data_IF_642882852737
#
_entry.id   IF_642882852737
#
_cell.length_a   1.000
_cell.length_b   1.000
_cell.length_c   1.000
_cell.angle_alpha   90.00
_cell.angle_beta   90.00
_cell.angle_gamma   90.00
#
_symmetry.space_group_name_H-M   'P 1'
#
loop_
_entity.id
_entity.type
_entity.pdbx_description
1 polymer ?
#
# COMPACT_ATOMS: atom_id res chain seq x y z
N UNK A 1 -0.67 -8.23 17.54
CA UNK A 1 0.22 -8.04 16.31
C UNK A 1 -0.55 -9.57 15.81
N UNK A 2 -0.80 -9.17 14.47
CA UNK A 2 -1.50 -10.42 13.13
C UNK A 2 -0.14 -11.39 12.19
N UNK A 3 0.34 -11.97 12.94
CA UNK A 3 1.60 -12.75 12.22
C UNK A 3 0.67 -14.17 11.59
N UNK A 4 0.76 -14.44 10.42
CA UNK A 4 0.28 -15.77 10.25
C UNK A 4 1.67 -16.57 9.56
N UNK A 5 2.24 -18.08 9.69
CA UNK A 5 2.81 -18.74 9.52
C UNK A 5 4.57 -18.17 9.47
N UNK A 6 4.89 -17.46 10.95
CA UNK A 6 5.91 -17.22 11.09
C UNK A 6 6.56 -17.58 12.50
N UNK A 7 7.63 -18.07 12.93
CA UNK A 7 8.21 -18.46 13.81
C UNK A 7 8.40 -17.92 15.18
N UNK A 8 8.28 -17.99 16.11
CA UNK A 8 8.54 -17.49 17.63
C UNK A 8 9.16 -16.26 17.57
N UNK A 9 10.62 -16.92 16.86
CA UNK A 9 11.66 -15.31 17.13
C UNK A 9 11.45 -14.61 16.11
N UNK A 10 10.05 -14.28 15.05
CA UNK A 10 9.33 -13.42 14.62
C UNK A 10 9.01 -12.60 14.99
N UNK A 11 8.29 -13.53 15.91
CA UNK A 11 7.33 -12.60 16.77
C UNK A 11 8.57 -11.88 17.77
N UNK A 12 9.23 -11.99 18.65
CA UNK A 12 9.86 -11.67 19.53
C UNK A 12 10.93 -10.09 19.09
N UNK A 13 11.01 -10.32 17.83
CA UNK A 13 11.29 -8.91 16.83
C UNK A 13 10.31 -8.41 16.89
N UNK A 14 9.61 -8.61 16.45
CA UNK A 14 8.57 -7.93 15.94
C UNK A 14 7.98 -6.90 17.50
N UNK A 15 7.96 -7.59 18.15
CA UNK A 15 7.61 -6.68 19.75
C UNK A 15 8.30 -6.27 20.48
N UNK A 16 9.79 -6.30 20.01
CA UNK A 16 11.29 -5.46 20.23
C UNK A 16 10.79 -4.53 19.76
N UNK A 17 10.42 -4.40 18.24
CA UNK A 17 10.06 -3.62 17.53
C UNK A 17 8.70 -2.06 18.02
N UNK A 18 7.88 -3.08 18.28
CA UNK A 18 6.85 -2.12 18.95
C UNK A 18 7.41 -1.51 20.10
N UNK A 19 7.57 -2.57 21.24
CA UNK A 19 8.42 -1.57 22.52
C UNK A 19 9.66 -0.78 22.03
N UNK A 20 10.09 -0.41 20.93
CA UNK A 20 11.53 0.23 20.60
C UNK A 20 10.69 1.61 20.01
N UNK A 21 9.94 1.66 19.03
CA UNK A 21 9.32 2.21 18.12
C UNK A 21 7.37 2.93 18.35
N UNK A 22 6.95 2.24 19.60
CA UNK A 22 5.95 2.51 19.48
C UNK A 22 4.79 1.55 18.55
N UNK A 23 3.42 1.34 18.95
CA UNK A 23 2.63 0.48 18.35
C UNK A 23 2.45 1.59 17.07
N UNK A 24 2.21 2.85 16.73
CA UNK A 24 1.57 3.12 15.71
C UNK A 24 2.90 3.21 14.78
N UNK A 25 3.74 2.60 15.01
CA UNK A 25 5.14 2.35 14.01
C UNK A 25 4.33 2.06 12.61
N UNK A 26 4.32 2.71 11.50
CA UNK A 26 4.21 2.16 10.41
C UNK A 26 4.96 0.38 10.12
N UNK A 27 3.76 -0.84 9.39
CA UNK A 27 4.30 -1.78 9.27
C UNK A 27 3.52 -2.71 10.30
N UNK A 28 3.87 -2.13 11.81
CA UNK A 28 3.39 -3.23 12.69
C UNK A 28 1.71 -3.07 13.21
N UNK A 29 1.09 -2.24 12.44
CA UNK A 29 -0.09 -1.82 12.44
C UNK A 29 -0.78 -3.07 11.23
N UNK A 30 -0.22 -3.60 10.51
CA UNK A 30 -0.49 -5.00 9.12
C UNK A 30 -1.01 -6.03 9.65
N UNK A 31 -1.55 -6.93 8.69
CA UNK A 31 -1.84 -8.00 9.21
C UNK A 31 -0.51 -9.25 8.34
N UNK A 32 0.37 -10.29 8.42
CA UNK A 32 1.16 -10.83 7.34
C UNK A 32 1.14 -11.90 7.50
N UNK A 33 0.41 -12.57 6.57
CA UNK A 33 0.33 -13.90 6.25
C UNK A 33 1.78 -14.46 5.32
N UNK A 34 2.40 -15.39 5.42
CA UNK A 34 3.35 -16.32 5.48
C UNK A 34 2.92 -17.25 4.77
N UNK A 35 2.99 -17.63 3.68
CA UNK A 35 2.56 -18.54 2.27
C UNK A 35 4.24 -19.15 1.48
N UNK A 36 4.33 -20.10 2.22
CA UNK A 36 5.65 -20.94 1.62
C UNK A 36 4.72 -21.52 0.44
N UNK A 37 5.06 -21.40 -0.82
CA UNK A 37 5.26 -21.39 -2.23
C UNK A 37 6.10 -22.80 -2.28
N UNK A 38 7.29 -22.94 -2.37
CA UNK A 38 8.39 -23.74 -2.56
C UNK A 38 9.55 -24.21 -1.74
N UNK A 39 9.94 -24.92 -1.85
CA UNK A 39 11.70 -25.29 -1.07
C UNK A 39 12.48 -25.96 -2.85
N UNK A 40 13.38 -25.05 -2.81
CA UNK A 40 14.56 -25.94 -3.67
C UNK A 40 15.74 -25.76 -3.00
N UNK A 41 16.27 -27.29 -2.87
CA UNK A 41 17.88 -27.41 -2.38
C UNK A 41 19.01 -27.17 -3.80
N UNK A 42 19.68 -26.67 -3.71
CA UNK A 42 20.26 -26.20 -4.53
C UNK A 42 22.20 -26.09 -4.17
N UNK A 43 22.75 -26.70 -4.94
CA UNK A 43 24.72 -26.61 -4.41
C UNK A 43 25.11 -25.75 -4.95
N UNK A 44 26.51 -24.61 -4.27
CA UNK A 44 26.90 -23.69 -4.94
C UNK A 44 27.53 -22.73 -4.44
N UNK A 45 28.10 -21.49 -4.89
CA UNK A 45 28.01 -20.11 -3.95
C UNK A 45 26.22 -19.50 -3.61
N UNK A 46 26.23 -19.05 -2.72
CA UNK A 46 24.88 -18.39 -2.31
C UNK A 46 25.11 -17.08 -2.94
N UNK A 47 26.06 -16.20 -2.78
CA UNK A 47 25.59 -14.89 -3.88
C UNK A 47 25.70 -15.35 -4.98
N UNK A 48 26.13 -16.25 -5.94
CA UNK A 48 26.04 -16.13 -7.55
C UNK A 48 24.58 -16.57 -7.80
N UNK A 49 24.04 -17.56 -6.55
CA UNK A 49 22.81 -18.19 -6.79
C UNK A 49 21.58 -17.12 -6.61
N UNK A 50 21.85 -16.26 -5.46
CA UNK A 50 21.24 -14.49 -5.57
C UNK A 50 21.01 -13.65 -6.51
N UNK A 51 22.47 -13.77 -7.09
CA UNK A 51 22.51 -12.89 -8.63
C UNK A 51 21.67 -13.48 -9.63
N UNK A 52 21.94 -14.37 -9.56
CA UNK A 52 21.29 -15.26 -11.04
C UNK A 52 19.11 -15.19 -10.37
N UNK A 53 18.96 -15.72 -9.83
CA UNK A 53 17.39 -15.06 -9.68
C UNK A 53 17.37 -14.01 -9.15
N UNK A 54 17.90 -12.81 -8.90
CA UNK A 54 17.49 -11.27 -9.07
C UNK A 54 17.91 -11.19 -10.28
N UNK A 55 18.52 -11.47 -11.52
CA UNK A 55 18.35 -11.38 -13.08
C UNK A 55 17.09 -11.90 -13.58
N UNK A 56 16.94 -13.26 -12.97
CA UNK A 56 15.68 -14.06 -13.74
C UNK A 56 14.58 -12.95 -13.39
N UNK A 57 14.39 -12.85 -12.03
CA UNK A 57 13.04 -11.71 -11.68
C UNK A 57 13.06 -10.49 -12.28
N UNK A 58 14.22 -9.76 -12.88
CA UNK A 58 14.40 -8.86 -13.70
C UNK A 58 13.81 -9.17 -15.10
N UNK A 59 14.32 -9.70 -15.60
CA UNK A 59 13.92 -10.06 -16.79
C UNK A 59 12.72 -10.24 -16.88
N UNK A 60 11.72 -11.19 -15.89
CA UNK A 60 10.44 -11.41 -15.86
C UNK A 60 9.39 -10.15 -15.30
N UNK A 61 10.19 -8.81 -15.62
CA UNK A 61 9.90 -7.36 -14.95
C UNK A 61 8.47 -7.69 -14.04
N UNK A 62 9.42 -8.78 -12.28
CA UNK A 62 8.62 -8.96 -11.28
C UNK A 62 8.99 -7.38 -10.35
N UNK A 63 8.48 -6.21 -10.75
CA UNK A 63 8.95 -5.50 -10.31
C UNK A 63 8.54 -4.93 -8.45
N UNK A 64 7.84 -5.94 -8.28
CA UNK A 64 7.70 -6.33 -6.63
C UNK A 64 7.90 -7.71 -5.93
N UNK A 65 9.18 -7.70 -6.69
CA UNK A 65 10.00 -8.72 -5.82
C UNK A 65 10.97 -9.06 -5.48
N UNK A 66 11.79 -9.57 -4.41
CA UNK A 66 12.92 -9.45 -3.91
C UNK A 66 13.88 -10.89 -2.90
N UNK A 67 15.01 -10.50 -3.32
CA UNK A 67 15.66 -12.11 -2.82
C UNK A 67 16.73 -11.35 -1.69
N UNK A 68 16.47 -12.27 -0.83
CA UNK A 68 16.64 -12.32 0.55
C UNK A 68 17.80 -13.21 1.21
N UNK A 69 18.92 -13.10 1.21
CA UNK A 69 20.18 -13.46 1.57
C UNK A 69 20.42 -14.01 3.51
N UNK A 70 20.52 -15.22 3.82
CA UNK A 70 20.73 -14.99 5.52
C UNK A 70 21.13 -16.54 5.59
N UNK A 71 20.94 -16.78 6.94
CA UNK A 71 20.91 -18.18 7.70
C UNK A 71 19.62 -18.65 7.48
N UNK A 72 19.65 -19.76 7.54
CA UNK A 72 18.17 -20.51 7.15
C UNK A 72 17.42 -20.48 8.26
N UNK A 73 17.81 -20.56 9.96
CA UNK A 73 17.67 -20.46 10.89
C UNK A 73 16.64 -19.06 11.57
N UNK A 74 16.85 -18.36 10.86
CA UNK A 74 16.26 -17.16 10.73
C UNK A 74 15.53 -16.49 9.50
N UNK A 75 15.55 -16.98 8.76
CA UNK A 75 14.83 -16.96 7.29
C UNK A 75 13.44 -15.64 7.25
N UNK A 76 12.88 -15.88 8.49
CA UNK A 76 11.36 -15.52 8.57
C UNK A 76 11.27 -14.03 9.45
N UNK A 77 12.57 -13.84 10.25
CA UNK A 77 13.02 -12.59 11.28
C UNK A 77 13.68 -11.78 10.12
N UNK A 78 14.20 -12.49 8.91
CA UNK A 78 15.19 -11.35 8.02
C UNK A 78 13.93 -11.12 6.92
N UNK A 79 13.03 -11.94 6.68
CA UNK A 79 11.22 -11.05 6.13
C UNK A 79 10.87 -9.84 6.79
N UNK A 80 10.54 -10.55 8.16
CA UNK A 80 10.13 -9.19 8.65
C UNK A 80 10.67 -8.06 8.72
N UNK A 81 12.00 -8.04 9.02
CA UNK A 81 13.15 -7.22 9.55
C UNK A 81 12.86 -6.16 8.04
N UNK A 82 12.83 -7.02 6.61
CA UNK A 82 12.78 -6.34 5.60
C UNK A 82 11.81 -5.74 5.17
N UNK A 83 10.25 -6.33 5.41
CA UNK A 83 9.26 -5.29 5.48
C UNK A 83 9.01 -4.44 5.79
N UNK A 84 9.47 -4.64 7.61
CA UNK A 84 9.38 -3.42 8.39
C UNK A 84 10.11 -2.37 8.00
N UNK A 85 11.53 -2.50 7.44
CA UNK A 85 12.58 -1.42 6.95
C UNK A 85 11.80 -1.09 5.51
N UNK A 86 11.51 -1.67 4.81
CA UNK A 86 10.95 -1.12 3.33
C UNK A 86 9.77 -0.39 3.79
N UNK A 87 9.27 -0.72 4.62
CA UNK A 87 7.85 -0.03 4.75
C UNK A 87 8.11 1.37 5.24
N UNK A 88 9.13 1.10 6.51
CA UNK A 88 9.19 2.60 7.40
C UNK A 88 10.05 3.62 6.57
N UNK A 89 10.83 2.94 5.67
CA UNK A 89 11.48 3.95 5.17
C UNK A 89 10.69 4.71 3.91
N UNK A 90 9.61 4.25 3.14
CA UNK A 90 9.18 4.47 1.94
C UNK A 90 8.09 5.35 2.75
N UNK A 91 7.69 5.88 4.22
CA UNK A 91 6.71 6.37 4.85
C UNK A 91 6.58 8.17 4.18
N UNK A 92 8.21 8.29 4.31
CA UNK A 92 8.74 9.71 3.75
C UNK A 92 8.27 10.57 2.65
N UNK A 93 8.55 9.35 1.85
CA UNK A 93 8.61 9.92 0.65
C UNK A 93 7.12 9.55 -0.25
N UNK A 94 6.36 8.36 0.24
CA UNK A 94 4.92 8.47 -0.01
C UNK A 94 3.92 9.83 1.11
N UNK A 95 4.22 10.18 1.73
CA UNK A 95 3.58 10.92 2.74
C UNK A 95 3.96 12.28 2.06
N UNK A 96 5.27 12.89 1.17
CA UNK A 96 5.56 14.00 0.71
C UNK A 96 4.70 13.97 -0.61
N UNK A 97 4.62 12.81 -1.24
CA UNK A 97 4.22 12.31 -2.55
C UNK A 97 2.58 12.80 -2.35
N UNK A 98 1.81 11.90 -1.60
CA UNK A 98 0.40 12.24 -1.40
C UNK A 98 0.12 13.74 -1.11
N UNK A 99 1.12 14.64 -0.27
CA UNK A 99 0.71 15.91 0.27
C UNK A 99 0.87 16.78 -1.05
N UNK A 100 1.92 16.48 -1.89
CA UNK A 100 1.80 17.10 -3.38
C UNK A 100 0.62 16.78 -4.19
N UNK A 101 0.05 15.76 -3.95
CA UNK A 101 -1.25 15.20 -4.87
C UNK A 101 -2.13 15.66 -3.76
N UNK A 102 -2.20 16.29 -2.92
CA UNK A 102 -3.68 17.11 -2.10
C UNK A 102 -4.66 15.68 -1.70
N UNK A 103 -3.63 14.69 -0.97
CA UNK A 103 -4.04 13.62 -0.66
C UNK A 103 -4.85 13.66 0.97
N UNK A 104 -3.83 14.97 1.60
CA UNK A 104 -3.61 14.41 2.80
C UNK A 104 -4.46 15.49 3.46
N UNK A 105 -4.96 17.02 2.86
CA UNK A 105 -5.96 17.91 3.38
C UNK A 105 -7.16 17.70 3.05
N UNK A 106 -8.03 17.19 4.08
CA UNK A 106 -9.33 17.01 3.81
C UNK A 106 -10.59 18.86 3.52
N UNK A 107 -10.69 18.76 2.30
CA UNK A 107 -11.29 20.03 2.32
C UNK A 107 -12.76 19.67 2.74
N UNK A 108 -13.19 20.82 3.31
CA UNK A 108 -14.60 21.29 4.66
C UNK A 108 -15.20 22.01 3.60
N UNK A 109 -15.25 21.93 2.36
CA UNK A 109 -15.98 22.98 1.51
C UNK A 109 -16.70 22.10 0.30
N UNK A 110 -15.51 20.57 0.63
CA UNK A 110 -16.16 19.86 -0.36
C UNK A 110 -16.85 18.22 -0.12
N UNK A 111 -17.30 18.27 1.45
CA UNK A 111 -17.88 17.24 1.85
C UNK A 111 -16.80 16.40 2.66
N UNK A 112 -15.51 17.08 3.35
CA UNK A 112 -14.15 16.44 3.74
C UNK A 112 -13.44 15.99 3.20
N UNK A 113 -13.54 15.18 1.39
CA UNK A 113 -12.22 14.72 0.97
C UNK A 113 -11.20 15.33 0.99
N UNK A 114 -10.36 14.76 0.18
CA UNK A 114 -9.05 15.51 -0.06
C UNK A 114 -9.29 16.35 -1.38
N UNK A 115 -8.72 17.17 -1.73
CA UNK A 115 -8.46 18.20 -2.39
C UNK A 115 -8.31 17.55 -4.13
N UNK A 116 -7.35 16.30 -4.13
CA UNK A 116 -7.63 15.76 -5.67
C UNK A 116 -8.74 15.00 -5.62
N UNK A 117 -9.61 14.39 -4.85
CA UNK A 117 -10.28 13.76 -5.34
C UNK A 117 -12.05 14.70 -5.48
N UNK A 118 -11.50 15.96 -4.74
CA UNK A 118 -12.86 17.16 -4.86
C UNK A 118 -12.48 17.60 -6.66
N UNK A 119 -11.01 17.89 -7.14
CA UNK A 119 -10.97 18.28 -8.39
C UNK A 119 -11.26 17.14 -9.43
N UNK A 120 -11.49 15.87 -9.09
CA UNK A 120 -11.76 14.93 -9.94
C UNK A 120 -13.27 14.89 -10.23
N UNK A 121 -13.83 15.14 -8.46
CA UNK A 121 -15.32 15.24 -8.32
C UNK A 121 -16.10 16.15 -9.38
N UNK A 122 -15.22 17.53 -9.38
CA UNK A 122 -15.58 18.74 -10.31
C UNK A 122 -15.22 18.73 -11.22
N UNK A 123 -14.23 17.89 -12.14
CA UNK A 123 -13.99 17.57 -13.61
C UNK A 123 -14.88 16.94 -13.97
N UNK A 124 -15.40 15.63 -13.32
CA UNK A 124 -16.81 14.46 -13.66
C UNK A 124 -18.07 15.20 -13.91
N UNK A 125 -18.19 16.34 -13.14
CA UNK A 125 -18.75 17.07 -13.45
C UNK A 125 -19.36 18.17 -14.63
N UNK A 126 -18.05 18.40 -14.95
CA UNK A 126 -18.16 18.94 -15.87
C UNK A 126 -18.03 18.37 -17.39
N UNK A 127 -17.53 16.93 -17.20
CA UNK A 127 -17.80 15.84 -18.08
C UNK A 127 -19.29 15.79 -18.56
N UNK A 128 -20.00 15.58 -17.09
CA UNK A 128 -21.21 14.68 -17.19
C UNK A 128 -21.64 16.10 -18.29
N UNK A 129 -21.93 16.97 -17.91
CA UNK A 129 -22.58 18.18 -18.81
C UNK A 129 -21.86 18.16 -20.20
N UNK A 130 -21.06 17.53 -20.77
CA UNK A 130 -20.48 17.53 -22.51
C UNK A 130 -21.04 16.29 -22.73
N UNK A 131 -21.56 15.21 -22.21
CA UNK A 131 -22.07 13.90 -22.40
C UNK A 131 -21.54 12.84 -22.22
N UNK A 132 -20.59 12.54 -21.13
CA UNK A 132 -20.06 12.19 -19.95
C UNK A 132 -21.11 11.24 -19.25
N UNK A 133 -20.84 9.86 -19.02
CA UNK A 133 -21.37 9.34 -17.55
C UNK A 133 -21.86 9.96 -16.33
N UNK A 134 -23.21 9.72 -16.23
CA UNK A 134 -23.59 10.49 -14.43
C UNK A 134 -23.41 9.35 -13.67
N UNK A 135 -23.76 8.04 -14.26
CA UNK A 135 -23.80 6.50 -13.25
C UNK A 135 -21.97 6.57 -12.77
N UNK A 136 -20.87 6.89 -13.65
CA UNK A 136 -19.79 7.12 -13.26
C UNK A 136 -19.24 8.32 -11.99
N UNK A 137 -19.75 9.37 -12.34
CA UNK A 137 -19.77 10.56 -11.34
C UNK A 137 -20.72 9.87 -10.15
N UNK A 138 -21.97 9.09 -10.28
CA UNK A 138 -22.57 8.83 -8.85
C UNK A 138 -21.67 7.89 -7.96
N UNK A 139 -20.95 6.86 -8.36
CA UNK A 139 -20.29 6.06 -8.53
C UNK A 139 -18.78 6.26 -7.53
N UNK A 140 -18.28 7.09 -7.86
CA UNK A 140 -17.19 7.80 -7.56
C UNK A 140 -17.59 9.18 -6.33
N UNK A 141 -19.33 9.56 -6.45
CA UNK A 141 -19.01 10.58 -4.96
C UNK A 141 -19.68 9.09 -4.01
N UNK A 142 -20.12 7.94 -4.50
CA UNK A 142 -20.21 7.16 -3.04
C UNK A 142 -19.53 6.32 -2.78
N UNK A 143 -18.42 6.17 -3.91
CA UNK A 143 -16.96 5.74 -3.12
C UNK A 143 -16.39 6.13 -2.07
N UNK A 144 -16.64 7.82 -1.91
CA UNK A 144 -15.76 8.74 -1.34
C UNK A 144 -16.52 9.03 0.04
N UNK A 145 -18.44 8.83 -0.24
CA UNK A 145 -19.30 9.16 1.04
C UNK A 145 -20.09 10.19 0.74
N UNK A 146 -19.50 11.32 -0.27
CA UNK A 146 -20.03 12.61 0.07
C UNK A 146 -21.49 12.93 -1.19
N UNK A 147 -21.93 11.77 -1.62
CA UNK A 147 -23.20 11.70 -2.36
C UNK A 147 -24.26 12.74 -1.45
N UNK A 148 -24.67 12.90 -0.60
CA UNK A 148 -25.55 13.37 0.23
C UNK A 148 -24.86 15.35 0.26
N UNK A 149 -23.77 15.72 0.68
CA UNK A 149 -23.62 17.13 0.48
C UNK A 149 -23.05 17.39 -1.25
N UNK A 150 -23.15 16.42 -2.08
CA UNK A 150 -23.30 16.97 -3.86
C UNK A 150 -24.94 17.11 -4.55
N UNK A 151 -25.83 15.72 -3.66
CA UNK A 151 -26.92 15.49 -4.56
C UNK A 151 -27.82 16.51 -5.04
N UNK A 152 -27.79 17.72 -4.62
CA UNK A 152 -28.40 18.63 -5.03
C UNK A 152 -28.09 19.35 -6.47
N UNK A 153 -26.73 19.28 -6.53
CA UNK A 153 -25.95 19.36 -7.63
C UNK A 153 -25.89 18.28 -8.82
N UNK A 154 -26.22 17.11 -8.33
CA UNK A 154 -26.48 16.25 -9.35
C UNK A 154 -27.42 15.59 -10.16
N UNK A 155 -28.68 15.43 -9.04
CA UNK A 155 -30.18 16.27 -9.66
C UNK A 155 -29.92 17.16 -10.58
N UNK A 156 -29.64 18.38 -10.59
CA UNK A 156 -29.76 19.05 -11.56
C UNK A 156 -29.30 19.04 -12.92
N UNK A 157 -28.56 17.77 -13.11
CA UNK A 157 -27.57 17.21 -14.05
C UNK A 157 -28.91 16.74 -14.90
N UNK A 158 -30.21 16.21 -14.12
CA UNK A 158 -31.53 15.87 -15.05
C UNK A 158 -32.31 16.68 -15.05
N UNK A 159 -32.25 17.68 -15.00
CA UNK A 159 -33.18 18.69 -15.36
C UNK A 159 -32.83 19.46 -16.77
#
# INVERSE_FOLDING_TARGET
MHLNGFSEDAYHYFDQVAQMYGPNSPGIMYQYNNEPKGLEILSGNPNEIAHRISRELKDNKNDLSVVISGVDEFWDVALLKFIYEFTASSVSFNSKEMRGAGLMEPQMNSGGIPTAAANQIEGMFVSVKKGGSPEALKAELDKWGVYPYYEDRFLDLFK
#
